data_IF_959673720587
#
_entry.id   IF_959673720587
#
_cell.length_a   1.000
_cell.length_b   1.000
_cell.length_c   1.000
_cell.angle_alpha   90.00
_cell.angle_beta   90.00
_cell.angle_gamma   90.00
#
_symmetry.space_group_name_H-M   'P 1'
#
loop_
_entity.id
_entity.type
_entity.pdbx_description
1 polymer ?
#
# COMPACT_ATOMS: atom_id res chain seq x y z
N UNK A 1 0.33 13.10 14.33
CA UNK A 1 0.63 11.56 13.36
C UNK A 1 1.17 12.29 12.30
N UNK A 2 2.49 11.88 11.93
CA UNK A 2 3.16 11.74 10.65
C UNK A 2 3.61 10.99 9.77
N UNK A 3 3.99 11.57 8.80
CA UNK A 3 4.06 10.41 7.18
C UNK A 3 5.22 10.61 6.90
N UNK A 4 6.13 8.98 6.88
CA UNK A 4 7.26 8.81 6.37
C UNK A 4 7.46 7.93 5.50
N UNK A 5 8.78 7.74 4.68
CA UNK A 5 9.00 6.63 3.88
C UNK A 5 8.94 5.34 5.28
N UNK A 6 8.90 3.84 4.89
CA UNK A 6 9.62 2.78 5.73
C UNK A 6 10.88 2.51 5.85
N UNK A 7 11.67 1.99 6.89
CA UNK A 7 12.76 1.55 6.73
C UNK A 7 12.76 -0.14 6.76
N UNK A 8 14.22 -0.66 7.17
CA UNK A 8 13.80 -2.25 7.15
C UNK A 8 13.23 -2.08 8.62
N UNK A 9 13.97 -1.36 10.24
CA UNK A 9 13.50 -1.76 11.30
C UNK A 9 11.82 -1.50 11.42
N UNK A 10 11.30 -1.33 10.16
CA UNK A 10 9.84 -0.75 10.50
C UNK A 10 8.83 -2.12 10.25
N UNK A 11 9.51 -3.36 9.29
CA UNK A 11 8.82 -4.54 8.62
C UNK A 11 8.14 -5.61 9.92
N UNK A 12 8.79 -5.57 10.94
CA UNK A 12 8.13 -6.49 12.17
C UNK A 12 6.58 -5.80 12.18
N UNK A 13 6.61 -4.64 12.29
CA UNK A 13 5.41 -3.77 12.18
C UNK A 13 4.08 -3.66 10.96
N UNK A 14 4.55 -3.46 10.02
CA UNK A 14 4.25 -3.52 8.88
C UNK A 14 3.84 -4.53 8.50
N UNK A 15 4.37 -6.11 9.08
CA UNK A 15 3.81 -7.54 8.24
C UNK A 15 2.58 -7.44 9.93
N UNK A 16 2.73 -6.95 11.02
CA UNK A 16 1.79 -7.37 11.85
C UNK A 16 0.31 -6.40 11.46
N UNK A 17 0.41 -5.73 10.17
CA UNK A 17 -0.42 -4.68 9.95
C UNK A 17 -1.27 -5.64 8.72
N UNK A 18 -0.27 -6.14 8.00
CA UNK A 18 -0.66 -7.00 7.28
C UNK A 18 -1.29 -8.21 7.00
N UNK A 19 -0.98 -8.81 8.52
CA UNK A 19 -1.54 -9.93 9.17
C UNK A 19 -3.04 -9.66 10.15
N UNK A 20 -3.32 -8.21 10.27
CA UNK A 20 -4.41 -7.94 11.25
C UNK A 20 -6.02 -7.63 10.36
N UNK A 21 -6.19 -8.83 9.31
CA UNK A 21 -7.62 -8.95 9.02
C UNK A 21 -8.02 -10.63 8.20
N UNK A 22 -8.80 -10.75 7.94
CA UNK A 22 -9.21 -11.86 7.88
C UNK A 22 -8.65 -12.79 6.35
N UNK A 23 -8.68 -11.94 5.69
CA UNK A 23 -7.73 -12.04 4.31
C UNK A 23 -5.78 -12.47 4.78
N UNK A 24 -5.74 -10.95 5.08
CA UNK A 24 -4.12 -10.98 5.75
C UNK A 24 -3.57 -11.89 6.86
N UNK A 25 -4.60 -12.68 7.55
CA UNK A 25 -4.47 -13.48 8.42
C UNK A 25 -4.01 -15.23 7.86
N UNK A 26 -4.52 -15.23 6.61
CA UNK A 26 -4.33 -16.37 6.11
C UNK A 26 -2.87 -16.18 4.85
N UNK A 27 -2.49 -15.09 4.40
CA UNK A 27 -1.73 -14.86 3.98
C UNK A 27 -0.16 -14.43 4.41
N UNK A 28 -0.44 -14.10 5.53
CA UNK A 28 0.80 -13.80 5.87
C UNK A 28 1.00 -14.42 7.55
N UNK A 29 2.94 -14.49 8.00
CA UNK A 29 3.15 -14.87 8.80
C UNK A 29 4.39 -14.12 9.88
N UNK A 30 3.81 -13.95 11.35
CA UNK A 30 4.86 -12.97 12.35
C UNK A 30 5.56 -14.10 12.30
N UNK A 31 5.82 -15.31 12.13
CA UNK A 31 7.07 -16.51 12.70
C UNK A 31 8.27 -15.83 12.34
N UNK A 32 9.08 -16.22 13.36
CA UNK A 32 10.76 -15.64 12.91
C UNK A 32 11.29 -16.31 11.64
N UNK A 33 10.97 -17.67 11.61
CA UNK A 33 11.65 -18.72 10.54
C UNK A 33 10.85 -17.88 9.03
N UNK A 34 9.84 -17.18 8.75
CA UNK A 34 9.67 -16.72 7.21
C UNK A 34 10.29 -14.66 7.56
N UNK A 35 10.71 -14.08 8.59
CA UNK A 35 10.71 -12.54 8.92
C UNK A 35 12.34 -12.33 7.33
N UNK A 36 12.63 -13.42 7.55
CA UNK A 36 14.03 -13.17 5.98
C UNK A 36 13.75 -13.35 4.91
N UNK A 37 12.17 -13.97 4.48
CA UNK A 37 11.41 -13.38 3.12
C UNK A 37 11.05 -11.98 2.96
N UNK A 38 10.41 -11.33 4.20
CA UNK A 38 10.27 -10.06 4.06
C UNK A 38 11.45 -9.05 3.88
N UNK A 39 12.02 -9.46 4.31
CA UNK A 39 13.55 -8.51 4.38
C UNK A 39 14.39 -8.74 3.45
N UNK A 40 14.13 -9.69 2.70
CA UNK A 40 14.60 -10.26 1.03
C UNK A 40 13.56 -9.10 0.40
N UNK A 41 11.96 -9.41 -0.05
CA UNK A 41 11.34 -8.50 -0.26
C UNK A 41 11.80 -7.16 -0.24
N UNK A 42 12.04 -6.02 0.73
CA UNK A 42 12.18 -4.94 1.34
C UNK A 42 13.14 -4.94 0.89
N UNK A 43 14.34 -5.77 0.94
CA UNK A 43 15.38 -5.07 0.10
C UNK A 43 15.42 -4.69 -1.35
N UNK A 44 14.76 -5.97 -2.31
CA UNK A 44 14.28 -5.56 -3.61
C UNK A 44 13.37 -4.77 -3.95
N UNK A 45 12.70 -4.28 -3.25
CA UNK A 45 11.85 -2.91 -3.25
C UNK A 45 13.03 -1.81 -3.27
N UNK A 46 13.59 -1.69 -2.29
CA UNK A 46 14.67 -0.24 -1.86
C UNK A 46 15.63 -0.09 -3.15
N UNK A 47 16.10 -1.22 -3.79
CA UNK A 47 16.45 -1.68 -5.26
C UNK A 47 15.91 -0.72 -6.37
N UNK A 48 14.46 -1.05 -6.05
CA UNK A 48 13.84 -0.29 -7.19
C UNK A 48 13.33 1.40 -7.03
N UNK A 49 13.84 1.92 -8.23
CA UNK A 49 13.69 3.56 -8.17
C UNK A 49 12.29 3.61 -8.04
N UNK A 50 10.95 4.54 -7.42
CA UNK A 50 10.28 4.39 -7.32
C UNK A 50 9.04 3.88 -6.47
N UNK A 51 10.23 2.72 -6.34
CA UNK A 51 9.12 1.41 -5.03
C UNK A 51 9.26 1.80 -3.62
N UNK A 52 8.37 2.21 -2.92
CA UNK A 52 8.17 2.16 -1.15
C UNK A 52 6.83 1.91 -0.74
N UNK A 53 7.30 2.02 1.00
CA UNK A 53 6.13 1.91 1.69
C UNK A 53 6.19 3.03 2.26
N UNK A 54 5.14 3.91 2.75
CA UNK A 54 4.60 4.99 3.27
C UNK A 54 3.92 4.64 4.58
N UNK A 55 4.50 4.82 5.49
CA UNK A 55 4.06 4.79 6.75
C UNK A 55 3.23 6.02 7.33
N UNK A 56 2.08 5.81 8.50
CA UNK A 56 1.64 6.53 9.18
C UNK A 56 1.97 6.44 10.61
N UNK A 57 2.33 7.52 11.40
CA UNK A 57 3.01 7.36 12.43
C UNK A 57 2.01 7.75 13.57
N UNK A 58 1.75 7.32 14.67
CA UNK A 58 1.23 8.29 15.88
C UNK A 58 2.00 7.76 17.20
N UNK A 59 2.67 8.60 17.68
CA UNK A 59 2.97 8.33 18.70
C UNK A 59 4.21 7.25 18.89
N UNK A 60 5.26 7.35 17.81
CA UNK A 60 5.85 6.54 17.46
C UNK A 60 5.75 5.35 17.34
N UNK A 61 4.61 5.04 17.13
CA UNK A 61 4.06 3.54 16.40
C UNK A 61 3.34 3.70 15.25
N UNK A 62 3.85 2.44 14.08
CA UNK A 62 3.17 2.31 13.14
C UNK A 62 1.64 2.06 12.94
N UNK A 63 0.82 2.65 12.46
CA UNK A 63 -0.60 2.43 12.78
C UNK A 63 -1.32 2.73 11.58
N UNK A 64 -0.51 2.75 10.41
CA UNK A 64 -1.17 2.39 8.75
C UNK A 64 0.57 2.26 8.18
N UNK A 65 -0.28 1.70 6.79
CA UNK A 65 0.86 1.53 5.91
C UNK A 65 0.15 1.70 4.42
N UNK A 66 1.10 2.18 3.20
CA UNK A 66 0.68 1.38 1.97
C UNK A 66 1.99 1.53 1.12
N UNK A 67 1.94 0.80 -0.14
CA UNK A 67 2.69 0.66 -0.96
C UNK A 67 2.65 1.41 -1.94
N UNK A 68 3.22 2.03 -2.16
CA UNK A 68 3.49 3.11 -3.52
C UNK A 68 4.86 3.13 -4.66
N UNK A 69 3.81 2.03 -5.87
CA UNK A 69 4.71 2.18 -6.92
C UNK A 69 4.59 2.85 -8.59
N UNK A 70 5.70 3.37 -8.69
CA UNK A 70 5.85 3.99 -10.16
C UNK A 70 6.22 3.70 -11.19
N UNK A 71 4.90 2.87 -12.03
CA UNK A 71 5.40 2.18 -13.02
C UNK A 71 5.76 3.06 -14.47
N UNK A 72 6.90 3.50 -15.32
CA UNK A 72 6.70 4.06 -16.17
C UNK A 72 6.51 3.23 -17.88
N UNK A 73 5.72 3.84 -18.55
CA UNK A 73 5.46 2.67 -20.09
C UNK A 73 5.45 3.51 -20.98
N UNK A 74 4.87 2.70 -22.08
CA UNK A 74 5.29 3.54 -23.30
C UNK A 74 3.80 3.99 -24.06
N UNK A 75 2.85 3.02 -23.37
CA UNK A 75 1.29 3.64 -23.60
C UNK A 75 0.94 4.65 -23.34
N UNK A 76 -0.35 5.17 -24.02
CA UNK A 76 -0.92 6.76 -23.46
C UNK A 76 0.12 7.88 -23.74
N UNK A 77 0.71 7.62 -24.38
CA UNK A 77 2.08 9.01 -24.77
C UNK A 77 3.15 8.81 -23.15
N UNK A 78 3.51 7.78 -23.33
CA UNK A 78 4.38 7.79 -22.34
C UNK A 78 4.08 7.48 -20.56
N UNK A 79 2.68 7.50 -20.35
CA UNK A 79 2.39 8.24 -19.60
C UNK A 79 2.41 7.04 -17.76
N UNK A 80 3.06 7.58 -17.12
CA UNK A 80 3.54 6.66 -15.54
C UNK A 80 2.32 6.76 -14.70
N UNK A 81 2.34 5.61 -14.48
CA UNK A 81 1.44 5.06 -13.49
C UNK A 81 1.52 5.01 -12.33
N UNK A 82 1.14 4.85 -10.87
CA UNK A 82 1.61 4.84 -9.66
C UNK A 82 0.36 3.73 -9.33
N UNK A 83 0.60 2.97 -8.77
CA UNK A 83 0.22 1.90 -7.76
C UNK A 83 0.05 1.81 -6.50
N UNK A 84 -1.47 1.29 -6.06
CA UNK A 84 -1.28 1.36 -4.45
C UNK A 84 -1.66 -0.29 -4.17
N UNK A 85 -0.92 -0.63 -3.25
CA UNK A 85 -1.09 -1.69 -2.54
C UNK A 85 -0.91 -1.93 -1.13
N UNK A 86 -1.57 -3.04 -0.85
CA UNK A 86 -1.00 -3.12 0.73
C UNK A 86 -1.56 -1.98 1.98
N UNK A 87 -3.00 -1.37 1.77
CA UNK A 87 -2.98 -0.57 2.22
C UNK A 87 -3.76 -1.24 3.59
N UNK A 88 -3.22 -0.78 4.87
CA UNK A 88 -3.39 -1.27 6.32
C UNK A 88 -3.59 0.26 7.10
N UNK A 89 -4.48 -0.13 8.07
CA UNK A 89 -4.56 0.81 9.22
C UNK A 89 -5.09 0.19 10.65
N UNK A 90 -4.11 0.03 11.46
CA UNK A 90 -4.28 -0.57 13.13
C UNK A 90 -6.14 0.00 13.35
N UNK A 91 -6.20 -1.53 13.51
CA UNK A 91 -8.08 -1.58 14.30
C UNK A 91 -8.99 -0.26 15.07
N UNK A 92 -7.81 -0.01 15.90
CA UNK A 92 -8.04 1.07 16.83
C UNK A 92 -7.73 2.67 15.86
N UNK A 93 -7.30 3.02 15.04
CA UNK A 93 -7.32 3.94 14.25
C UNK A 93 -8.26 4.02 12.81
N UNK A 94 -8.65 2.79 12.83
CA UNK A 94 -9.94 2.99 11.87
C UNK A 94 -11.65 3.92 12.21
N UNK A 95 -11.59 4.48 10.42
CA UNK A 95 -13.17 5.67 11.06
C UNK A 95 -12.43 6.69 11.74
N UNK A 96 -11.17 7.04 11.70
CA UNK A 96 -10.18 8.45 12.20
C UNK A 96 -9.78 8.68 10.92
N UNK A 97 -9.60 8.68 9.75
CA UNK A 97 -9.27 9.54 8.41
C UNK A 97 -7.93 8.83 8.35
N UNK A 98 -7.24 7.74 8.98
CA UNK A 98 -5.85 7.74 8.83
C UNK A 98 -5.69 6.72 7.19
N UNK A 99 -6.71 6.07 6.75
CA UNK A 99 -6.50 5.61 5.17
C UNK A 99 -6.21 6.49 4.69
N UNK A 100 -7.65 7.40 4.64
CA UNK A 100 -7.94 9.20 3.54
C UNK A 100 -6.23 9.47 4.01
N UNK A 101 -5.79 9.95 4.87
CA UNK A 101 -4.44 10.54 4.70
C UNK A 101 -3.27 10.11 3.80
N UNK A 102 -3.03 8.54 4.09
CA UNK A 102 -2.30 7.80 3.69
C UNK A 102 -2.46 7.91 1.90
N UNK A 103 -3.83 7.57 1.12
CA UNK A 103 -4.03 8.00 0.22
C UNK A 103 -3.83 9.43 -0.33
N UNK A 104 -4.05 10.58 0.23
CA UNK A 104 -3.55 11.67 -0.52
C UNK A 104 -2.29 12.19 -0.12
N UNK A 105 -1.45 11.38 0.83
CA UNK A 105 -0.12 11.28 0.64
C UNK A 105 0.65 10.87 -0.36
N UNK A 106 0.22 9.68 -0.73
CA UNK A 106 0.79 8.43 -2.24
C UNK A 106 0.19 9.10 -3.21
N UNK A 107 -0.97 9.84 -3.41
CA UNK A 107 -1.48 10.55 -4.60
C UNK A 107 -0.67 11.91 -4.74
N UNK A 108 -0.32 13.07 -3.78
CA UNK A 108 0.66 13.94 -3.65
C UNK A 108 1.72 13.54 -4.23
N UNK A 109 2.46 12.50 -3.88
CA UNK A 109 3.83 12.12 -4.32
C UNK A 109 3.72 11.42 -6.01
N UNK A 110 2.81 10.81 -5.64
CA UNK A 110 2.56 10.35 -7.10
C UNK A 110 2.32 11.44 -8.17
N UNK A 111 1.86 11.99 -7.85
CA UNK A 111 1.63 13.82 -9.03
C UNK A 111 3.04 14.51 -9.05
N UNK A 112 3.78 14.84 -7.83
CA UNK A 112 4.92 14.99 -8.36
C UNK A 112 5.75 14.24 -8.74
N UNK A 113 5.98 13.01 -8.82
CA UNK A 113 6.65 12.44 -9.67
C UNK A 113 6.40 12.33 -10.77
N UNK A 114 5.43 13.27 -11.30
CA UNK A 114 4.75 13.08 -13.17
C UNK A 114 4.01 11.94 -13.10
N UNK A 115 3.42 11.10 -12.31
CA UNK A 115 2.14 9.94 -12.57
C UNK A 115 1.19 10.72 -13.23
N UNK A 116 0.71 10.29 -13.99
CA UNK A 116 -0.64 10.59 -14.76
C UNK A 116 -1.73 10.25 -14.83
N UNK A 117 -1.86 8.96 -13.75
CA UNK A 117 -2.91 8.28 -13.03
C UNK A 117 -2.26 7.63 -12.02
N UNK A 118 -3.21 7.30 -10.88
CA UNK A 118 -3.50 6.22 -9.70
C UNK A 118 -4.24 4.99 -9.99
N UNK A 119 -3.71 3.94 -9.62
CA UNK A 119 -4.43 2.69 -9.71
C UNK A 119 -4.00 1.68 -8.55
N UNK A 120 -5.39 0.96 -8.31
CA UNK A 120 -5.06 -0.21 -7.55
C UNK A 120 -6.02 -1.23 -7.84
N UNK A 121 -5.97 -2.35 -7.25
CA UNK A 121 -6.80 -3.45 -6.94
C UNK A 121 -7.56 -3.82 -5.75
N UNK A 122 -8.40 -4.41 -5.64
CA UNK A 122 -9.02 -4.32 -4.21
C UNK A 122 -9.98 -5.71 -4.70
N UNK A 123 -9.38 -6.85 -3.42
CA UNK A 123 -10.55 -7.62 -3.52
C UNK A 123 -11.79 -7.58 -3.37
N UNK A 124 -12.33 -8.72 -4.17
CA UNK A 124 -14.34 -8.42 -4.49
C UNK A 124 -14.33 -8.86 -2.83
N UNK A 125 -14.19 -9.39 -2.19
CA UNK A 125 -14.46 -9.41 -0.71
C UNK A 125 -14.87 -8.85 0.37
N UNK A 126 -13.95 -7.56 -0.25
CA UNK A 126 -13.81 -6.34 0.20
C UNK A 126 -14.57 -4.73 0.12
N UNK A 127 -16.39 -5.63 0.35
CA UNK A 127 -17.11 -4.50 -0.02
C UNK A 127 -17.02 -3.31 0.41
N UNK A 128 -16.76 -2.80 1.60
CA UNK A 128 -16.49 -1.55 2.10
C UNK A 128 -15.36 -0.54 1.84
N UNK A 129 -14.67 -1.42 1.27
CA UNK A 129 -13.35 -0.63 0.47
C UNK A 129 -13.50 -0.47 -0.82
N UNK A 130 -14.11 -0.77 -1.72
CA UNK A 130 -14.84 -0.43 -2.81
C UNK A 130 -15.49 0.68 -2.40
N UNK A 131 -16.54 0.94 -1.63
CA UNK A 131 -16.97 2.13 -1.49
C UNK A 131 -16.24 3.67 -0.98
N UNK A 132 -15.23 3.19 0.04
CA UNK A 132 -13.75 3.82 0.34
C UNK A 132 -12.97 4.89 -0.80
N UNK A 133 -12.99 3.56 -1.95
CA UNK A 133 -12.22 4.15 -2.97
C UNK A 133 -13.04 4.97 -4.04
N UNK A 134 -14.14 4.61 -4.20
CA UNK A 134 -15.14 5.39 -4.76
C UNK A 134 -15.17 7.03 -3.77
N UNK A 135 -15.27 7.04 -2.59
CA UNK A 135 -15.01 8.59 -2.19
C UNK A 135 -14.13 8.99 -2.04
N UNK A 136 -12.95 8.58 -2.68
CA UNK A 136 -11.51 9.55 -3.23
C UNK A 136 -11.45 9.40 -4.82
N UNK A 137 -12.51 9.31 -5.39
CA UNK A 137 -12.46 9.50 -7.03
C UNK A 137 -12.48 8.39 -7.95
N UNK A 138 -11.83 7.23 -7.03
CA UNK A 138 -11.65 6.13 -7.98
C UNK A 138 -12.91 5.20 -9.00
N UNK A 139 -13.06 5.34 -10.05
CA UNK A 139 -13.15 4.71 -11.23
C UNK A 139 -13.06 2.81 -11.46
N UNK A 140 -14.23 2.00 -10.85
CA UNK A 140 -13.95 0.90 -11.23
C UNK A 140 -14.74 0.25 -12.80
N UNK A 141 -13.26 0.68 -13.56
CA UNK A 141 -12.97 0.90 -15.25
C UNK A 141 -12.71 -0.39 -15.88
N UNK A 142 -11.72 -1.18 -15.03
CA UNK A 142 -10.99 -2.29 -15.30
C UNK A 142 -11.50 -3.57 -14.02
N UNK A 143 -11.54 -4.71 -15.01
CA UNK A 143 -11.09 -6.03 -14.02
C UNK A 143 -9.84 -6.55 -13.68
N UNK A 144 -9.52 -6.55 -12.78
CA UNK A 144 -7.93 -7.48 -12.36
C UNK A 144 -8.43 -8.96 -12.74
N UNK A 145 -7.49 -9.26 -12.89
CA UNK A 145 -6.82 -11.01 -13.31
C UNK A 145 -5.98 -11.27 -13.39
N UNK A 146 -5.55 -12.33 -12.22
CA UNK A 146 -4.34 -13.00 -11.40
C UNK A 146 -3.90 -14.28 -12.10
N UNK A 147 -3.00 -14.73 -12.47
CA UNK A 147 -2.50 -16.25 -12.52
C UNK A 147 -1.59 -16.32 -11.81
N UNK A 148 -1.74 -17.27 -10.78
CA UNK A 148 -1.00 -17.64 -9.64
C UNK A 148 -0.74 -18.70 -10.16
N UNK A 149 0.98 -18.72 -9.60
CA UNK A 149 2.02 -20.35 -9.77
C UNK A 149 2.01 -21.55 -8.49
#
# INVERSE_FOLDING_TARGET
MHFRKATENDIPSIVALLADDELGSARESTEDYVVNDYVEAFAEMEAQSGNQLILAIDDQKVVGCLQLTLIPGLARRGLKRAQIEGVRVDRRYRSQGVGQALFERAISIAKSEGAGLVQLTTDKQRVDAHRFYERLGFISSHEGMKLIF
#
